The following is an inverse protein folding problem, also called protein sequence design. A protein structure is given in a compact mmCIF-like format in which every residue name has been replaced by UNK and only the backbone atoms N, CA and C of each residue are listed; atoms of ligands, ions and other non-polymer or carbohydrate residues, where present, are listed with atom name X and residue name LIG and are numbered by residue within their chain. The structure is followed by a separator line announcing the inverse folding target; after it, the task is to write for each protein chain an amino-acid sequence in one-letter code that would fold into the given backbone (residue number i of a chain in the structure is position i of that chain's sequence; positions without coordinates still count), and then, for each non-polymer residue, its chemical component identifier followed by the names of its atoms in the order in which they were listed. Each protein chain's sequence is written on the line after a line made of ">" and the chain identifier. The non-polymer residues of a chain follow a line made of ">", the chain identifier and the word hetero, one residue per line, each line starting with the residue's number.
data_IF_077921135180
#
_entry.id   IF_077921135180
#
_cell.length_a   1.000
_cell.length_b   1.000
_cell.length_c   1.000
_cell.angle_alpha   90.00
_cell.angle_beta   90.00
_cell.angle_gamma   90.00
#
_symmetry.space_group_name_H-M   'P 1'
#
loop_
_entity.id
_entity.type
_entity.pdbx_description
1 polymer ?
#
# COMPACT_ATOMS: atom_id res chain seq x y z
N UNK A 1 -2.32 11.61 -21.40
CA UNK A 1 -2.49 11.29 -20.60
C UNK A 1 -2.85 9.54 -20.73
N UNK A 2 -2.29 8.71 -19.97
CA UNK A 2 -1.41 7.54 -19.91
C UNK A 2 -3.02 6.07 -20.60
N UNK A 3 -3.07 5.43 -21.27
CA UNK A 3 -4.23 5.01 -21.95
C UNK A 3 -3.96 3.33 -22.05
N UNK A 4 -5.17 2.63 -22.00
CA UNK A 4 -4.90 1.05 -22.27
C UNK A 4 -5.63 0.71 -24.10
N UNK A 5 -4.95 -0.44 -24.41
CA UNK A 5 -5.34 -0.47 -25.85
C UNK A 5 -5.98 -1.72 -25.31
N UNK A 6 -7.30 -2.20 -25.72
CA UNK A 6 -7.60 -3.43 -26.11
C UNK A 6 -7.70 -3.94 -28.07
N UNK A 7 -7.38 -4.22 -28.12
CA UNK A 7 -7.10 -5.45 -29.46
C UNK A 7 -8.28 -6.78 -29.31
N UNK A 8 -9.03 -6.69 -30.11
CA UNK A 8 -10.27 -8.00 -29.89
C UNK A 8 -11.29 -7.33 -31.25
N UNK A 9 -11.44 -8.86 -31.92
CA UNK A 9 -12.12 -8.63 -33.46
C UNK A 9 -13.63 -8.61 -32.47
N UNK A 10 -14.01 -9.33 -31.81
CA UNK A 10 -15.58 -9.10 -31.24
C UNK A 10 -15.81 -8.01 -30.18
N UNK A 11 -16.63 -7.00 -31.23
CA UNK A 11 -17.22 -5.84 -30.61
C UNK A 11 -17.35 -6.30 -29.24
N UNK A 12 -18.62 -7.45 -28.89
CA UNK A 12 -19.06 -7.52 -27.56
C UNK A 12 -18.09 -8.18 -26.66
N UNK A 13 -16.71 -8.80 -26.84
CA UNK A 13 -15.95 -9.24 -26.06
C UNK A 13 -15.09 -8.14 -25.32
N UNK A 14 -14.32 -7.11 -26.12
CA UNK A 14 -13.98 -6.04 -26.68
C UNK A 14 -14.63 -4.84 -25.59
N UNK A 15 -15.77 -4.19 -26.29
CA UNK A 15 -16.45 -3.42 -25.06
C UNK A 15 -16.98 -3.95 -23.58
N UNK A 16 -17.22 -5.50 -23.59
CA UNK A 16 -17.11 -5.90 -21.97
C UNK A 16 -16.22 -5.59 -21.35
N UNK A 17 -14.91 -6.09 -22.14
CA UNK A 17 -13.13 -6.20 -21.14
C UNK A 17 -12.96 -4.38 -21.06
N UNK A 18 -13.36 -3.58 -22.34
CA UNK A 18 -13.15 -2.25 -22.56
C UNK A 18 -13.61 -1.30 -20.52
N UNK A 19 -15.06 -1.70 -20.70
CA UNK A 19 -15.82 -1.26 -19.34
C UNK A 19 -15.27 -1.61 -18.61
N UNK A 20 -14.71 -3.01 -18.04
CA UNK A 20 -14.51 -4.17 -17.03
C UNK A 20 -12.73 -2.84 -16.77
N UNK A 21 -12.08 -3.01 -17.60
CA UNK A 21 -10.78 -2.00 -17.06
C UNK A 21 -11.05 -0.55 -16.94
N UNK A 22 -11.77 -0.28 -17.74
CA UNK A 22 -11.76 1.47 -17.52
C UNK A 22 -12.47 1.59 -15.66
N UNK A 23 -13.32 0.69 -15.36
CA UNK A 23 -13.77 0.71 -13.57
C UNK A 23 -12.31 0.57 -13.10
N UNK A 24 -12.04 -0.54 -13.20
CA UNK A 24 -10.88 -0.54 -12.01
C UNK A 24 -9.51 0.09 -12.30
N UNK A 25 -9.24 0.43 -13.64
CA UNK A 25 -7.75 1.08 -13.44
C UNK A 25 -8.25 2.71 -13.39
N UNK A 26 -9.48 3.30 -13.73
CA UNK A 26 -9.64 4.54 -14.33
C UNK A 26 -9.12 4.92 -15.08
N UNK A 27 -8.44 4.22 -15.91
CA UNK A 27 -7.94 4.89 -17.30
C UNK A 27 -8.75 4.26 -18.62
N UNK A 28 -8.34 5.57 -19.61
CA UNK A 28 -9.59 5.31 -20.71
C UNK A 28 -8.49 4.30 -21.65
N UNK A 29 -9.62 3.58 -21.90
CA UNK A 29 -9.90 2.29 -23.17
C UNK A 29 -10.25 2.49 -24.59
N UNK A 30 -9.00 2.56 -25.49
CA UNK A 30 -9.43 1.87 -26.84
C UNK A 30 -9.42 1.11 -27.17
N UNK A 31 -10.42 0.51 -28.18
CA UNK A 31 -10.70 -0.58 -28.43
C UNK A 31 -10.41 -0.88 -30.32
N UNK A 32 -9.85 -1.90 -30.83
CA UNK A 32 -9.69 -1.65 -31.73
C UNK A 32 -10.11 -3.07 -32.23
N UNK A 33 -10.66 -3.22 -33.53
CA UNK A 33 -10.87 -4.66 -33.99
C UNK A 33 -10.32 -5.52 -34.79
N UNK A 34 -9.03 -4.51 -35.41
CA UNK A 34 -8.37 -5.08 -36.32
C UNK A 34 -6.88 -5.00 -36.24
N UNK A 35 -6.34 -5.07 -36.42
CA UNK A 35 -4.62 -4.75 -36.44
C UNK A 35 -4.73 -3.43 -37.25
N UNK A 36 -5.71 -3.47 -38.30
CA UNK A 36 -5.19 -1.83 -39.08
C UNK A 36 -5.14 -0.63 -38.02
N UNK A 37 -6.88 -1.07 -37.24
CA UNK A 37 -6.92 0.44 -36.59
C UNK A 37 -6.45 0.18 -35.05
N UNK A 38 -5.52 -0.74 -34.21
CA UNK A 38 -4.62 -0.52 -33.77
C UNK A 38 -3.55 -0.07 -33.83
N UNK A 39 -2.59 -0.04 -35.29
CA UNK A 39 -1.44 0.57 -35.63
C UNK A 39 -2.24 2.07 -35.84
N UNK A 40 -2.99 2.21 -36.19
CA UNK A 40 -3.90 3.40 -36.68
C UNK A 40 -3.93 4.38 -34.82
N UNK A 41 -4.22 3.73 -34.10
CA UNK A 41 -4.36 4.07 -32.48
C UNK A 41 -3.01 4.19 -32.13
N UNK A 42 -2.16 3.29 -31.69
CA UNK A 42 -0.81 3.24 -31.60
C UNK A 42 0.28 4.24 -32.52
N UNK A 43 -0.08 5.21 -33.26
CA UNK A 43 0.76 5.90 -34.11
C UNK A 43 -0.15 7.66 -33.26
N UNK A 44 -1.72 7.42 -33.22
CA UNK A 44 -1.94 8.57 -32.69
C UNK A 44 -1.79 9.19 -31.11
N UNK A 45 -1.33 7.82 -30.26
CA UNK A 45 -1.54 7.82 -28.67
C UNK A 45 -0.64 7.15 -28.57
N UNK A 46 0.04 7.40 -26.81
CA UNK A 46 0.74 6.37 -26.35
C UNK A 46 0.08 5.63 -25.01
N UNK A 47 0.61 4.29 -25.07
CA UNK A 47 -0.27 3.31 -24.68
C UNK A 47 0.59 3.03 -23.12
N UNK A 48 -0.36 2.99 -21.98
CA UNK A 48 0.44 2.18 -20.84
C UNK A 48 0.87 1.13 -20.89
N UNK A 49 -0.87 0.22 -21.67
CA UNK A 49 -0.23 -1.73 -22.15
C UNK A 49 -1.73 -1.91 -22.98
N UNK A 50 -1.18 -3.05 -23.47
CA UNK A 50 -2.17 -3.69 -24.64
C UNK A 50 -2.68 -5.00 -23.99
N UNK A 51 -4.13 -5.13 -24.25
CA UNK A 51 -4.76 -6.52 -24.66
C UNK A 51 -4.74 -6.93 -25.54
N UNK A 52 -4.30 -8.09 -25.90
CA UNK A 52 -4.18 -8.41 -27.49
C UNK A 52 -5.14 -9.71 -27.66
N UNK A 53 -6.06 -9.99 -28.80
CA UNK A 53 -5.82 -11.12 -29.33
C UNK A 53 -4.45 -11.59 -30.22
N UNK A 54 -4.79 -12.92 -30.17
CA UNK A 54 -3.85 -13.76 -31.47
C UNK A 54 -4.70 -13.68 -32.44
N UNK A 55 -5.52 -13.84 -32.40
CA UNK A 55 -6.37 -14.42 -34.28
C UNK A 55 -7.34 -12.85 -34.64
N UNK A 56 -6.62 -12.25 -35.24
CA UNK A 56 -7.15 -10.88 -35.41
C UNK A 56 -7.14 -11.06 -37.23
N UNK A 57 -8.45 -11.03 -37.88
CA UNK A 57 -8.85 -11.31 -38.88
C UNK A 57 -7.97 -10.89 -39.94
N UNK A 58 -7.05 -9.86 -40.32
CA UNK A 58 -6.37 -9.08 -41.11
C UNK A 58 -4.50 -9.24 -40.69
N UNK A 59 -4.21 -9.77 -39.79
CA UNK A 59 -3.03 -10.15 -39.55
C UNK A 59 -2.59 -11.82 -39.32
N UNK A 60 -0.82 -11.34 -39.62
CA UNK A 60 -0.64 -12.93 -39.25
C UNK A 60 -0.37 -13.70 -37.43
N UNK A 61 -0.90 -14.44 -37.34
CA UNK A 61 -0.70 -14.73 -36.37
C UNK A 61 0.07 -14.52 -35.18
N UNK A 62 -0.29 -13.87 -33.60
CA UNK A 62 0.55 -13.22 -33.13
C UNK A 62 1.68 -11.96 -33.57
N UNK A 63 0.83 -11.22 -34.84
CA UNK A 63 1.82 -10.48 -35.44
C UNK A 63 1.53 -8.51 -34.58
N UNK A 64 0.11 -8.95 -34.04
CA UNK A 64 0.15 -7.97 -32.89
C UNK A 64 0.75 -7.42 -31.86
N UNK A 65 1.27 -8.83 -31.39
CA UNK A 65 2.38 -8.80 -30.20
C UNK A 65 3.56 -8.21 -30.31
N UNK A 66 4.24 -8.43 -31.59
CA UNK A 66 5.50 -8.29 -32.32
C UNK A 66 5.29 -6.88 -32.39
N UNK A 67 4.37 -6.30 -33.00
CA UNK A 67 4.05 -5.02 -33.13
C UNK A 67 4.29 -3.68 -31.87
N UNK A 68 3.42 -4.46 -30.45
CA UNK A 68 3.67 -3.80 -29.44
C UNK A 68 4.65 -4.09 -28.43
N UNK A 69 5.91 -4.99 -29.16
CA UNK A 69 6.78 -5.22 -28.17
C UNK A 69 8.18 -4.08 -28.73
N UNK A 70 8.00 -4.15 -30.61
CA UNK A 70 8.70 -3.07 -30.76
C UNK A 70 8.53 -1.53 -30.25
N UNK A 71 7.17 -1.46 -29.96
CA UNK A 71 6.85 -0.17 -29.69
C UNK A 71 7.24 -0.37 -27.54
N UNK A 72 7.53 -1.41 -27.10
CA UNK A 72 7.98 -1.41 -25.49
C UNK A 72 6.13 -1.01 -24.84
N UNK A 73 5.30 -1.66 -25.51
CA UNK A 73 3.70 -1.58 -25.07
C UNK A 73 3.99 -3.03 -24.05
N UNK A 74 3.70 -3.17 -22.61
CA UNK A 74 3.77 -4.14 -22.02
C UNK A 74 2.00 -4.90 -22.44
N UNK A 75 2.29 -5.88 -22.84
CA UNK A 75 0.98 -6.75 -23.34
C UNK A 75 0.29 -7.80 -22.95
N UNK A 76 -0.26 -7.81 -22.38
CA UNK A 76 -1.09 -9.14 -22.07
C UNK A 76 -2.04 -9.95 -23.18
N UNK A 77 -1.74 -11.37 -23.49
CA UNK A 77 -2.49 -12.23 -24.69
C UNK A 77 -3.59 -12.75 -24.34
N UNK A 78 -4.31 -12.72 -25.17
CA UNK A 78 -5.67 -12.77 -24.66
C UNK A 78 -6.54 -13.89 -25.67
N UNK A 79 -6.68 -14.93 -25.06
CA UNK A 79 -6.96 -15.70 -26.48
C UNK A 79 -7.58 -17.14 -26.38
N UNK A 80 -8.61 -17.67 -27.17
CA UNK A 80 -9.42 -19.03 -26.82
C UNK A 80 -8.61 -20.19 -26.63
N UNK A 81 -7.41 -20.64 -27.85
CA UNK A 81 -6.61 -21.51 -28.03
C UNK A 81 -5.31 -22.01 -27.03
N UNK A 82 -5.30 -22.69 -26.35
CA UNK A 82 -3.88 -23.36 -25.31
C UNK A 82 -3.55 -24.48 -26.46
N UNK A 83 -2.02 -23.98 -26.85
CA UNK A 83 -0.89 -25.07 -27.60
C UNK A 83 0.14 -25.00 -27.09
N UNK A 84 1.10 -26.14 -26.61
CA UNK A 84 2.10 -26.05 -25.93
C UNK A 84 3.35 -24.83 -26.80
N UNK A 85 3.11 -25.07 -27.76
CA UNK A 85 3.67 -25.01 -28.84
C UNK A 85 3.87 -22.67 -29.05
N UNK A 86 2.31 -22.36 -29.29
CA UNK A 86 2.27 -21.48 -29.02
C UNK A 86 2.33 -20.71 -27.57
N UNK A 87 2.33 -21.35 -26.61
CA UNK A 87 2.94 -21.06 -24.94
C UNK A 87 4.54 -20.60 -25.58
N UNK A 88 5.30 -21.62 -25.05
CA UNK A 88 6.52 -21.25 -25.74
C UNK A 88 6.94 -19.96 -26.81
N UNK A 89 6.28 -20.34 -27.84
CA UNK A 89 6.35 -18.89 -29.06
C UNK A 89 6.29 -17.57 -28.09
N UNK A 90 5.07 -17.44 -27.67
CA UNK A 90 4.46 -16.07 -27.05
C UNK A 90 5.60 -15.57 -25.91
N UNK A 91 5.54 -16.72 -24.77
CA UNK A 91 6.97 -16.38 -23.79
C UNK A 91 8.34 -15.68 -24.10
N UNK A 92 8.48 -16.11 -25.34
CA UNK A 92 9.86 -15.58 -25.91
C UNK A 92 9.73 -13.76 -26.20
N UNK A 93 8.13 -13.84 -26.35
CA UNK A 93 8.03 -12.47 -26.88
C UNK A 93 8.22 -11.28 -25.81
N UNK A 94 8.46 -11.60 -24.48
CA UNK A 94 8.74 -10.75 -23.01
C UNK A 94 7.25 -10.02 -22.83
N UNK A 95 6.28 -10.58 -23.15
CA UNK A 95 4.89 -9.95 -22.50
C UNK A 95 4.76 -10.38 -21.40
N UNK A 96 3.47 -9.36 -21.09
CA UNK A 96 3.16 -9.52 -19.58
C UNK A 96 2.58 -10.96 -18.98
N UNK A 97 1.61 -11.25 -19.28
CA UNK A 97 0.99 -12.59 -19.49
C UNK A 97 0.21 -12.89 -20.47
N UNK A 98 -0.24 -14.28 -20.32
CA UNK A 98 -1.35 -15.00 -21.04
C UNK A 98 -2.27 -15.70 -20.82
N UNK A 99 -3.89 -15.22 -20.67
CA UNK A 99 -4.99 -15.44 -20.52
C UNK A 99 -5.64 -16.10 -21.55
N UNK A 100 -6.83 -17.05 -20.73
CA UNK A 100 -7.85 -17.96 -21.76
C UNK A 100 -8.58 -17.06 -22.20
N UNK A 101 -9.57 -17.18 -23.17
CA UNK A 101 -10.82 -16.17 -22.87
C UNK A 101 -12.04 -17.59 -22.86
N UNK A 102 -11.80 -18.56 -22.10
CA UNK A 102 -12.54 -19.32 -21.94
C UNK A 102 -12.95 -19.51 -19.89
N UNK A 103 -12.12 -19.31 -19.41
CA UNK A 103 -12.09 -18.71 -18.55
C UNK A 103 -13.35 -18.22 -17.80
N UNK A 104 -14.54 -18.22 -17.06
CA UNK A 104 -15.25 -17.23 -16.98
C UNK A 104 -14.48 -15.64 -16.01
N UNK A 105 -13.87 -15.81 -15.32
CA UNK A 105 -13.39 -14.58 -14.65
C UNK A 105 -12.19 -14.00 -15.64
N UNK A 106 -11.41 -14.78 -16.67
CA UNK A 106 -10.47 -14.15 -17.17
C UNK A 106 -10.43 -12.40 -17.55
N UNK A 107 -11.95 -11.58 -17.96
CA UNK A 107 -11.97 -10.13 -17.96
C UNK A 107 -11.39 -9.74 -16.42
N UNK A 108 -12.00 -10.17 -15.35
CA UNK A 108 -11.79 -9.65 -14.04
C UNK A 108 -9.86 -9.83 -13.23
N UNK A 109 -9.44 -10.60 -14.14
CA UNK A 109 -8.30 -10.72 -13.73
C UNK A 109 -7.08 -10.11 -14.59
N UNK A 110 -7.78 -9.77 -16.11
CA UNK A 110 -7.52 -8.47 -17.03
C UNK A 110 -6.66 -7.69 -16.54
N UNK A 111 -8.03 -6.51 -15.50
CA UNK A 111 -8.31 -6.23 -15.23
C UNK A 111 -7.26 -5.64 -14.02
N UNK A 112 -7.52 -6.78 -12.98
CA UNK A 112 -6.72 -6.55 -11.64
C UNK A 112 -5.91 -6.36 -12.14
N UNK A 113 -5.32 -7.18 -13.30
CA UNK A 113 -3.38 -6.81 -13.55
C UNK A 113 -3.07 -5.64 -13.97
N UNK A 114 -3.69 -5.30 -14.63
CA UNK A 114 -3.77 -3.82 -15.23
C UNK A 114 -3.49 -2.79 -14.42
N UNK A 115 -3.64 -3.19 -13.20
CA UNK A 115 -4.15 -2.47 -12.07
C UNK A 115 -2.53 -2.32 -10.68
N UNK A 116 -2.77 -3.76 -11.41
CA UNK A 116 -1.62 -4.56 -10.25
C UNK A 116 -0.15 -3.52 -10.95
N UNK A 117 -0.13 -3.62 -12.12
CA UNK A 117 0.78 -2.82 -13.27
C UNK A 117 1.35 -1.68 -12.79
N UNK A 118 0.08 -1.19 -12.68
CA UNK A 118 0.14 0.52 -12.34
C UNK A 118 1.19 0.52 -10.65
N UNK A 119 0.43 0.03 -9.64
CA UNK A 119 0.95 0.18 -8.82
C UNK A 119 2.52 -0.38 -8.24
N UNK A 120 3.05 -1.46 -9.26
CA UNK A 120 4.25 -1.79 -9.31
C UNK A 120 5.35 -1.14 -9.90
N UNK A 121 4.95 0.20 -10.43
CA UNK A 121 5.46 1.06 -10.96
C UNK A 121 6.47 2.12 -9.45
N UNK A 122 5.75 2.12 -8.77
CA UNK A 122 6.59 2.25 -7.01
C UNK A 122 7.23 1.29 -6.16
N UNK A 123 7.12 0.13 -6.79
CA UNK A 123 7.25 -0.86 -5.82
C UNK A 123 9.01 -1.51 -6.46
N UNK A 124 9.77 -1.47 -5.45
CA UNK A 124 11.08 -1.51 -5.51
C UNK A 124 11.33 -3.53 -5.14
N UNK A 125 12.48 -3.87 -6.29
CA UNK A 125 12.83 -5.63 -6.20
C UNK A 125 13.95 -5.93 -6.52
N UNK A 126 14.40 -6.18 -5.42
CA UNK A 126 15.76 -6.26 -5.15
C UNK A 126 15.92 -8.45 -6.32
N UNK A 127 16.92 -8.30 -6.94
CA UNK A 127 17.03 -9.66 -7.62
C UNK A 127 18.64 -9.92 -6.54
N UNK A 128 18.87 -10.45 -6.65
CA UNK A 128 20.40 -11.36 -6.22
C UNK A 128 20.92 -12.49 -7.00
N UNK A 129 21.66 -12.59 -7.94
CA UNK A 129 22.05 -13.81 -8.03
C UNK A 129 23.87 -13.52 -9.02
N UNK A 130 24.60 -14.62 -8.68
CA UNK A 130 25.48 -14.42 -9.13
C UNK A 130 25.92 -14.81 -10.83
N UNK A 131 24.62 -15.26 -10.81
CA UNK A 131 24.70 -15.80 -12.70
C UNK A 131 24.01 -14.28 -13.27
N UNK A 132 24.70 -13.65 -14.22
CA UNK A 132 24.01 -12.09 -15.46
C UNK A 132 23.36 -12.76 -15.93
N UNK A 133 23.05 -14.22 -16.41
CA UNK A 133 22.12 -14.90 -17.63
C UNK A 133 21.16 -14.72 -16.56
N UNK A 134 20.65 -15.40 -15.70
CA UNK A 134 19.33 -15.59 -14.50
C UNK A 134 19.13 -13.99 -13.87
N UNK A 135 20.02 -13.01 -13.87
CA UNK A 135 19.63 -11.33 -13.28
C UNK A 135 18.50 -11.16 -14.50
N UNK A 136 19.35 -11.04 -15.70
CA UNK A 136 18.88 -10.71 -16.77
C UNK A 136 17.10 -10.94 -17.15
N UNK A 137 17.41 -12.46 -17.18
CA UNK A 137 16.11 -13.39 -17.31
C UNK A 137 14.75 -12.77 -16.17
N UNK A 138 15.24 -12.53 -15.10
CA UNK A 138 14.01 -12.43 -14.40
C UNK A 138 14.19 -11.09 -13.74
N UNK A 139 14.96 -9.55 -14.53
CA UNK A 139 14.69 -8.21 -14.31
C UNK A 139 13.93 -8.44 -15.53
N UNK A 140 13.80 -8.98 -16.87
CA UNK A 140 13.39 -8.79 -18.10
C UNK A 140 11.34 -9.27 -17.24
N UNK A 141 11.29 -10.03 -16.69
CA UNK A 141 10.01 -10.97 -16.54
C UNK A 141 9.38 -10.04 -15.48
N UNK A 142 10.31 -9.21 -14.40
CA UNK A 142 9.77 -8.09 -13.33
C UNK A 142 9.63 -6.98 -14.20
N UNK A 143 9.99 -6.62 -15.07
CA UNK A 143 10.31 -5.44 -16.17
C UNK A 143 9.09 -5.31 -16.97
N UNK A 144 8.50 -6.55 -17.41
CA UNK A 144 7.18 -6.37 -18.12
C UNK A 144 6.23 -6.12 -16.99
N UNK A 145 6.30 -6.50 -15.94
CA UNK A 145 4.99 -6.09 -14.96
C UNK A 145 5.22 -4.79 -14.57
N UNK A 146 6.35 -3.71 -14.79
CA UNK A 146 6.71 -2.65 -14.63
C UNK A 146 7.08 -2.56 -13.11
N UNK A 147 7.78 -3.25 -12.29
CA UNK A 147 8.54 -3.53 -11.59
C UNK A 147 9.74 -2.24 -11.39
N UNK A 148 10.09 -1.75 -10.09
CA UNK A 148 11.54 -0.81 -10.54
C UNK A 148 12.34 -2.07 -9.29
N UNK A 149 13.49 -2.63 -11.03
CA UNK A 149 14.09 -3.81 -10.24
C UNK A 149 15.70 -3.12 -10.50
N UNK A 150 16.29 -3.78 -9.15
CA UNK A 150 17.53 -3.31 -8.41
C UNK A 150 18.34 -4.80 -8.70
N UNK A 151 19.56 -5.01 -9.82
CA UNK A 151 20.30 -6.29 -9.70
C UNK A 151 21.43 -6.51 -8.90
N UNK A 152 21.58 -7.29 -8.37
CA UNK A 152 23.06 -7.58 -7.83
C UNK A 152 23.74 -8.70 -7.81
N UNK A 153 24.97 -8.94 -7.49
CA UNK A 153 25.93 -9.93 -7.79
C UNK A 153 26.22 -10.68 -6.90
N UNK A 154 25.95 -9.85 -5.59
CA UNK A 154 26.24 -10.62 -3.97
C UNK A 154 25.37 -10.22 -3.01
N UNK A 155 24.79 -11.36 -1.95
CA UNK A 155 24.52 -10.99 -0.98
C UNK A 155 24.10 -9.59 -0.25
N UNK A 156 25.86 -9.95 -0.16
CA UNK A 156 26.06 -8.19 0.62
C UNK A 156 25.60 -6.95 0.15
N UNK A 157 25.81 -6.79 -1.59
CA UNK A 157 25.13 -5.79 -2.37
C UNK A 157 23.60 -5.50 -1.95
N UNK A 158 23.04 -6.69 -1.90
CA UNK A 158 21.76 -6.85 -2.39
C UNK A 158 21.27 -6.26 -0.31
N UNK A 159 22.13 -6.55 0.30
CA UNK A 159 21.46 -5.97 1.91
C UNK A 159 21.60 -4.73 2.47
N UNK A 160 22.92 -3.80 1.20
CA UNK A 160 23.37 -2.46 1.19
C UNK A 160 22.25 -1.99 0.29
N UNK A 161 21.47 -2.36 -0.88
CA UNK A 161 20.72 -1.72 -1.48
C UNK A 161 19.47 -1.76 -0.78
N UNK A 162 19.44 -3.13 -0.31
CA UNK A 162 17.71 -3.27 1.20
C UNK A 162 17.74 -1.81 1.63
N UNK A 163 18.65 -1.74 2.40
CA UNK A 163 18.79 -0.50 3.60
C UNK A 163 18.73 1.05 2.62
N UNK A 164 18.84 1.05 1.51
CA UNK A 164 18.53 2.67 0.81
C UNK A 164 17.23 2.43 0.34
N UNK A 165 15.96 1.67 -0.01
CA UNK A 165 15.40 1.70 -1.14
C UNK A 165 14.20 2.09 0.29
N UNK A 166 13.53 2.66 0.12
CA UNK A 166 12.39 3.20 0.90
C UNK A 166 10.86 2.45 0.61
N UNK A 167 11.03 1.83 -0.63
CA UNK A 167 9.79 1.62 -1.00
C UNK A 167 10.20 -0.13 -1.82
N UNK A 168 11.09 -0.60 -0.74
CA UNK A 168 11.37 -2.19 -1.44
C UNK A 168 10.37 -3.27 -0.35
N UNK A 169 9.78 -4.04 -1.66
CA UNK A 169 8.60 -5.19 -1.02
C UNK A 169 8.98 -6.82 -1.38
N UNK A 170 9.94 -6.35 -2.64
CA UNK A 170 10.09 -8.05 -2.94
C UNK A 170 12.23 -8.32 -2.90
N UNK A 171 12.62 -9.26 -2.08
CA UNK A 171 14.28 -9.40 -2.26
C UNK A 171 13.66 -10.91 -2.85
N UNK A 172 14.14 -10.64 -4.12
CA UNK A 172 14.94 -12.36 -4.81
C UNK A 172 15.87 -12.62 -5.29
N UNK A 173 16.77 -14.00 -4.21
CA UNK A 173 18.01 -14.03 -4.20
C UNK A 173 18.28 -15.39 -4.05
N UNK A 174 19.67 -16.45 -4.82
CA UNK A 174 20.03 -17.27 -4.93
C UNK A 174 20.56 -17.40 -3.74
N UNK A 175 20.63 -18.99 -3.59
CA UNK A 175 20.99 -19.57 -2.32
C UNK A 175 22.77 -19.43 -2.98
N UNK A 176 23.61 -19.96 -3.47
CA UNK A 176 24.87 -19.51 -3.80
C UNK A 176 25.35 -18.13 -4.40
N UNK A 177 25.68 -17.27 -3.18
CA UNK A 177 26.18 -16.24 -4.41
C UNK A 177 27.53 -15.96 -3.25
N UNK A 178 28.61 -15.18 -3.88
CA UNK A 178 29.77 -14.79 -3.10
C UNK A 178 29.57 -13.74 -1.61
N UNK A 179 30.20 -13.59 -0.83
CA UNK A 179 30.37 -12.83 0.65
C UNK A 179 29.23 -13.59 1.53
N UNK A 180 28.14 -13.20 1.09
CA UNK A 180 26.87 -14.11 2.01
C UNK A 180 25.95 -14.66 1.23
N UNK A 181 25.37 -15.60 1.77
CA UNK A 181 24.52 -16.40 1.25
C UNK A 181 23.52 -16.53 0.99
N UNK A 182 22.19 -16.67 0.39
CA UNK A 182 21.18 -16.42 0.10
C UNK A 182 20.30 -16.71 1.60
N UNK A 183 20.82 -17.58 2.31
CA UNK A 183 20.48 -17.99 3.82
C UNK A 183 20.99 -17.03 4.99
N UNK A 184 22.17 -16.31 4.81
CA UNK A 184 22.92 -15.43 5.65
C UNK A 184 21.95 -13.80 5.17
N UNK A 185 22.06 -13.51 3.86
CA UNK A 185 20.96 -12.72 3.58
C UNK A 185 19.57 -12.52 3.71
N UNK A 186 18.99 -13.70 4.29
CA UNK A 186 17.35 -13.72 4.32
C UNK A 186 17.81 -13.05 6.04
N UNK A 187 19.04 -13.73 6.94
CA UNK A 187 18.66 -13.73 8.45
C UNK A 187 18.90 -12.27 8.84
N UNK A 188 19.97 -11.15 7.86
CA UNK A 188 20.49 -9.94 7.62
C UNK A 188 18.72 -9.01 7.67
N UNK A 189 18.21 -9.49 6.26
CA UNK A 189 16.94 -8.68 5.95
C UNK A 189 15.93 -8.76 7.44
N UNK A 190 15.98 -10.04 7.72
CA UNK A 190 15.06 -10.06 8.71
C UNK A 190 14.91 -9.40 10.50
N UNK A 191 16.32 -8.74 10.25
CA UNK A 191 16.63 -7.97 11.26
C UNK A 191 16.26 -6.97 11.18
N UNK A 192 16.15 -6.37 9.75
CA UNK A 192 15.26 -4.79 10.04
C UNK A 192 14.01 -4.56 9.13
N UNK A 193 13.74 -5.51 8.55
CA UNK A 193 12.40 -5.90 7.68
C UNK A 193 11.78 -7.26 8.14
N UNK A 194 10.48 -6.80 9.19
CA UNK A 194 9.47 -8.44 9.11
C UNK A 194 8.95 -8.81 7.20
N UNK A 195 8.57 -10.00 7.89
CA UNK A 195 8.53 -10.87 6.96
C UNK A 195 7.15 -10.15 6.04
N UNK A 196 6.55 -9.58 6.69
CA UNK A 196 5.08 -8.91 6.00
C UNK A 196 5.31 -7.48 5.89
N UNK A 197 6.19 -7.15 5.60
CA UNK A 197 6.87 -5.63 4.93
C UNK A 197 7.66 -5.95 3.83
N UNK A 198 8.72 -6.80 3.57
CA UNK A 198 9.93 -7.29 2.81
C UNK A 198 9.42 -8.84 2.75
N UNK A 199 8.74 -9.73 1.62
CA UNK A 199 8.78 -10.71 1.18
C UNK A 199 10.34 -10.76 0.47
N UNK A 200 10.64 -12.47 1.22
CA UNK A 200 11.87 -12.96 0.44
C UNK A 200 11.68 -14.21 0.16
N UNK A 201 11.74 -14.06 -1.27
CA UNK A 201 11.77 -15.54 -1.89
C UNK A 201 13.09 -15.95 -2.13
N UNK A 202 13.67 -17.01 -1.71
CA UNK A 202 14.64 -18.04 -2.03
C UNK A 202 14.83 -18.35 -3.26
N UNK A 203 15.79 -18.38 -4.09
CA UNK A 203 15.86 -19.49 -5.17
C UNK A 203 16.94 -20.59 -5.16
N UNK A 204 16.87 -21.69 -5.57
CA UNK A 204 18.04 -22.55 -5.67
C UNK A 204 18.15 -23.58 -7.13
N UNK A 205 19.27 -24.18 -7.28
CA UNK A 205 19.31 -25.30 -8.32
C UNK A 205 19.65 -26.62 -8.11
N UNK A 206 19.63 -26.70 -6.64
CA UNK A 206 19.16 -28.05 -5.68
C UNK A 206 17.57 -28.15 -5.37
N UNK A 207 17.02 -28.79 -5.70
CA UNK A 207 15.55 -29.23 -5.35
C UNK A 207 15.52 -30.16 -3.93
N UNK A 208 16.54 -30.14 -3.42
CA UNK A 208 16.30 -31.24 -1.78
C UNK A 208 15.51 -30.37 -0.79
N UNK A 209 14.39 -31.29 -0.72
CA UNK A 209 13.17 -30.55 0.30
C UNK A 209 13.95 -30.07 1.61
N UNK A 210 15.26 -30.17 2.03
CA UNK A 210 15.84 -29.51 3.08
C UNK A 210 16.13 -28.26 2.50
N UNK A 211 16.52 -27.73 1.48
CA UNK A 211 16.89 -26.37 1.17
C UNK A 211 15.43 -25.53 1.12
N UNK A 212 14.39 -26.09 0.53
CA UNK A 212 13.29 -25.08 0.68
C UNK A 212 12.92 -24.76 2.14
N UNK A 213 12.97 -26.04 2.94
CA UNK A 213 12.54 -26.13 4.33
C UNK A 213 12.97 -24.95 5.28
N UNK A 214 14.90 -25.01 4.82
CA UNK A 214 15.67 -24.37 5.43
C UNK A 214 15.52 -23.22 5.52
N UNK A 215 15.24 -22.26 3.93
CA UNK A 215 14.77 -20.91 3.33
C UNK A 215 13.68 -20.57 4.20
N UNK A 216 12.33 -21.32 4.66
CA UNK A 216 11.61 -21.02 5.39
C UNK A 216 11.92 -20.88 6.56
N UNK A 217 12.75 -21.42 6.98
CA UNK A 217 12.77 -21.69 8.51
C UNK A 217 13.54 -20.18 9.18
N UNK A 218 14.39 -19.75 7.98
CA UNK A 218 15.49 -19.09 8.02
C UNK A 218 14.70 -17.54 8.09
N UNK A 219 13.07 -17.50 7.80
CA UNK A 219 12.05 -16.30 7.58
C UNK A 219 11.90 -16.12 5.77
N UNK A 220 12.54 -16.49 4.94
CA UNK A 220 12.12 -16.15 3.97
C UNK A 220 10.88 -16.61 3.79
N UNK A 221 10.27 -15.80 3.09
CA UNK A 221 8.54 -16.17 2.38
C UNK A 221 7.97 -17.30 1.32
N UNK A 222 8.97 -17.83 0.74
CA UNK A 222 8.98 -18.40 -0.20
C UNK A 222 9.61 -18.97 -0.81
N UNK A 223 9.51 -19.92 -1.73
CA UNK A 223 11.24 -20.25 -2.85
C UNK A 223 10.82 -21.14 -4.27
N UNK A 224 11.86 -20.54 -4.95
CA UNK A 224 12.17 -21.06 -5.98
C UNK A 224 12.94 -21.74 -6.86
N UNK A 225 12.19 -22.86 -7.39
CA UNK A 225 13.21 -23.88 -7.85
C UNK A 225 13.84 -23.70 -9.44
N UNK A 226 15.32 -23.50 -9.53
CA UNK A 226 15.90 -23.42 -11.12
C UNK A 226 16.00 -24.90 -11.35
N UNK A 227 15.68 -24.82 -12.63
CA UNK A 227 14.66 -24.13 -13.56
C UNK A 227 13.09 -23.64 -13.32
N UNK A 228 12.68 -22.80 -13.73
CA UNK A 228 11.33 -22.66 -13.68
C UNK A 228 10.97 -22.00 -14.45
N UNK A 229 9.46 -21.98 -14.55
CA UNK A 229 8.62 -21.05 -15.78
C UNK A 229 8.08 -20.20 -15.53
N UNK A 230 8.00 -19.04 -16.49
CA UNK A 230 7.65 -17.56 -16.11
C UNK A 230 6.44 -17.87 -15.42
N UNK A 231 5.35 -18.80 -15.51
CA UNK A 231 3.91 -18.79 -14.73
C UNK A 231 4.38 -19.06 -13.15
N UNK A 232 5.45 -20.29 -13.15
CA UNK A 232 5.60 -20.49 -11.54
C UNK A 232 5.86 -19.16 -10.60
N UNK A 233 7.12 -18.31 -11.92
CA UNK A 233 7.65 -17.47 -10.85
C UNK A 233 6.69 -16.12 -10.76
N UNK A 234 5.62 -15.58 -11.60
CA UNK A 234 4.67 -14.49 -11.40
C UNK A 234 3.73 -15.26 -10.52
N UNK A 235 3.35 -16.73 -9.93
CA UNK A 235 2.94 -17.06 -9.13
C UNK A 235 3.41 -16.71 -7.53
N UNK A 236 4.66 -17.22 -7.55
CA UNK A 236 5.40 -17.00 -6.56
C UNK A 236 4.95 -15.58 -6.26
N UNK A 237 5.75 -14.42 -6.87
CA UNK A 237 5.83 -12.95 -6.84
C UNK A 237 4.68 -12.37 -6.41
N UNK A 238 3.79 -12.90 -7.45
CA UNK A 238 1.97 -11.94 -6.78
C UNK A 238 1.28 -12.38 -5.77
N UNK A 239 1.16 -14.00 -5.22
CA UNK A 239 0.75 -14.62 -3.87
C UNK A 239 1.57 -13.71 -2.89
N UNK A 240 2.60 -13.60 -3.24
CA UNK A 240 3.78 -12.88 -1.93
C UNK A 240 3.45 -11.50 -2.05
N UNK A 241 3.17 -10.66 -3.09
CA UNK A 241 2.94 -9.22 -3.03
C UNK A 241 1.42 -9.13 -2.44
N UNK A 242 0.34 -10.23 -3.17
CA UNK A 242 -0.86 -9.88 -2.19
C UNK A 242 -0.96 -9.84 -1.08
N UNK A 243 -0.14 -10.85 -0.50
CA UNK A 243 -0.27 -10.83 0.89
C UNK A 243 0.27 -9.32 1.95
N UNK A 244 1.65 -9.32 1.01
CA UNK A 244 1.66 -7.66 1.85
C UNK A 244 0.84 -6.93 1.51
N UNK A 245 0.23 -6.74 0.19
CA UNK A 245 -0.77 -5.30 0.66
C UNK A 245 -1.90 -5.80 1.25
N UNK A 246 -2.35 -7.01 1.41
CA UNK A 246 -3.56 -7.37 2.49
C UNK A 246 -3.38 -7.47 3.89
N UNK A 247 -1.82 -7.48 4.19
CA UNK A 247 -1.39 -7.10 5.85
C UNK A 247 -1.21 -5.76 5.84
N UNK A 248 -1.08 -4.83 4.86
CA UNK A 248 -0.83 -3.29 4.63
C UNK A 248 -2.68 -3.05 4.92
N UNK A 249 -3.00 -3.79 4.51
CA UNK A 249 -4.51 -3.25 4.36
C UNK A 249 -5.57 -3.34 5.33
N UNK A 250 -5.30 -4.32 5.97
CA UNK A 250 -5.48 -4.44 7.27
C UNK A 250 -5.14 -3.87 8.39
N UNK A 251 -3.76 -3.56 8.49
CA UNK A 251 -3.16 -2.32 9.31
C UNK A 251 -3.48 -1.13 9.24
N UNK A 252 -3.81 -0.37 7.56
CA UNK A 252 -4.64 0.86 7.64
C UNK A 252 -5.95 0.30 8.00
N UNK A 253 -6.55 -0.26 8.40
CA UNK A 253 -8.08 -0.79 8.59
C UNK A 253 -8.06 -0.62 10.41
N UNK A 254 -6.80 -1.18 10.93
CA UNK A 254 -6.53 -1.07 12.34
C UNK A 254 -6.18 0.17 12.58
N UNK A 255 -5.76 0.98 12.13
CA UNK A 255 -5.11 2.33 12.35
C UNK A 255 -6.11 2.88 12.61
N UNK A 256 -7.23 3.18 12.31
CA UNK A 256 -8.60 3.91 12.54
C UNK A 256 -9.07 3.49 13.80
N UNK A 257 -9.83 4.53 14.13
CA UNK A 257 -10.66 3.97 15.63
C UNK A 257 -12.47 3.85 14.66
N UNK A 258 -12.84 2.57 14.84
CA UNK A 258 -13.97 2.62 14.09
C UNK A 258 -15.38 2.78 14.13
N UNK A 259 -15.45 4.32 15.32
CA UNK A 259 -16.63 4.84 15.55
C UNK A 259 -16.41 6.26 14.80
N UNK A 260 -15.11 6.78 15.21
CA UNK A 260 -14.76 8.59 14.88
C UNK A 260 -14.03 8.60 13.31
N UNK A 261 -13.09 7.40 13.41
CA UNK A 261 -12.27 7.87 12.15
C UNK A 261 -11.19 8.37 12.00
N UNK A 262 -11.12 8.98 13.44
CA UNK A 262 -9.55 9.42 13.70
C UNK A 262 -8.37 8.05 13.47
N UNK A 263 -7.34 8.47 14.20
CA UNK A 263 -6.78 7.47 14.27
C UNK A 263 -6.26 7.21 15.38
N UNK A 264 -6.31 5.58 16.08
CA UNK A 264 -6.45 4.98 17.51
C UNK A 264 -4.83 5.19 18.03
N UNK A 265 -5.27 4.75 19.60
CA UNK A 265 -3.88 5.36 19.83
C UNK A 265 -2.53 4.35 19.32
N UNK A 266 -2.96 3.03 18.89
CA UNK A 266 -1.88 2.24 18.23
C UNK A 266 -1.07 2.79 17.33
N UNK A 267 -1.65 3.37 16.27
CA UNK A 267 -0.99 4.34 15.55
C UNK A 267 -0.34 5.22 15.80
N UNK A 268 -0.76 5.95 16.85
CA UNK A 268 -0.25 7.37 17.42
C UNK A 268 1.04 7.00 17.84
N UNK A 269 1.04 6.02 18.89
CA UNK A 269 2.71 5.77 19.12
C UNK A 269 3.65 5.25 17.91
N UNK A 270 2.86 4.02 16.98
CA UNK A 270 4.06 3.50 16.11
C UNK A 270 4.14 5.18 15.08
N UNK A 271 3.56 5.55 14.85
CA UNK A 271 3.43 6.82 13.73
C UNK A 271 4.74 7.87 14.42
N UNK A 272 4.67 7.84 16.01
CA UNK A 272 5.33 9.02 16.58
C UNK A 272 6.76 8.13 16.48
N UNK A 273 7.21 6.62 16.60
CA UNK A 273 8.47 6.41 16.77
C UNK A 273 9.16 6.76 15.27
N UNK A 274 8.36 6.72 14.77
CA UNK A 274 9.66 7.21 13.23
C UNK A 274 9.16 8.82 12.91
N UNK A 275 8.34 9.79 13.15
CA UNK A 275 8.65 10.93 12.97
C UNK A 275 8.75 11.87 14.19
N UNK A 276 8.70 11.30 15.31
CA UNK A 276 8.99 12.35 16.25
C UNK A 276 10.80 12.44 16.26
N UNK A 277 10.49 13.93 16.57
CA UNK A 277 12.03 14.51 16.84
C UNK A 277 12.15 15.41 17.63
N UNK A 278 13.01 14.87 18.80
CA UNK A 278 13.19 15.64 19.87
C UNK A 278 13.76 17.44 19.93
N UNK A 279 14.46 17.24 18.51
CA UNK A 279 14.98 18.88 18.45
C UNK A 279 13.93 19.68 17.54
N UNK A 280 12.73 19.62 17.50
CA UNK A 280 11.82 20.36 16.74
C UNK A 280 10.85 20.82 17.87
N UNK A 281 10.00 22.13 17.43
CA UNK A 281 9.11 22.70 18.26
C UNK A 281 7.70 21.81 17.98
N UNK A 282 7.09 21.47 19.00
CA UNK A 282 6.34 20.06 18.97
C UNK A 282 5.68 20.39 20.21
N UNK A 283 4.00 20.18 20.38
CA UNK A 283 2.83 20.10 21.13
C UNK A 283 2.24 18.40 21.39
N UNK A 284 1.83 17.90 22.05
CA UNK A 284 1.38 16.93 22.81
C UNK A 284 -0.02 17.57 23.66
N UNK A 285 -0.97 17.57 23.46
CA UNK A 285 -2.48 17.45 23.91
C UNK A 285 -3.13 16.42 24.29
N UNK A 286 -3.64 16.44 25.50
CA UNK A 286 -4.13 15.00 25.55
C UNK A 286 -5.51 15.56 26.20
N UNK A 287 -6.98 15.41 25.45
CA UNK A 287 -8.24 15.65 25.93
C UNK A 287 -9.25 15.04 26.74
N UNK A 288 -10.39 15.45 27.13
CA UNK A 288 -11.56 14.50 27.68
C UNK A 288 -12.74 15.20 27.69
N UNK A 289 -13.50 14.62 27.08
CA UNK A 289 -15.53 15.43 26.93
C UNK A 289 -15.44 15.41 28.33
N UNK A 290 -16.14 16.07 29.21
CA UNK A 290 -16.72 16.52 30.03
C UNK A 290 -17.80 15.93 29.96
N UNK A 291 -17.87 15.58 31.46
CA UNK A 291 -19.14 14.92 31.99
C UNK A 291 -19.66 13.74 31.19
N UNK A 292 -18.83 13.20 30.02
CA UNK A 292 -19.48 12.01 28.56
C UNK A 292 -20.23 10.86 29.49
N UNK A 293 -20.09 10.59 30.61
CA UNK A 293 -20.88 9.49 31.35
C UNK A 293 -22.14 9.43 31.32
N UNK A 294 -22.25 11.15 31.59
CA UNK A 294 -23.30 11.47 32.54
C UNK A 294 -24.87 11.93 30.73
N UNK A 295 -23.73 12.14 29.56
CA UNK A 295 -24.56 12.32 28.14
C UNK A 295 -25.06 10.93 28.25
N UNK A 296 -24.42 9.95 27.77
CA UNK A 296 -24.67 7.98 27.91
C UNK A 296 -25.84 7.95 28.72
N UNK A 297 -25.55 7.82 30.35
CA UNK A 297 -26.16 7.93 31.16
C UNK A 297 -28.11 8.48 31.20
N UNK A 298 -27.94 9.81 30.21
CA UNK A 298 -29.06 10.49 29.68
C UNK A 298 -29.84 9.91 28.86
N UNK A 299 -29.15 9.73 27.48
CA UNK A 299 -29.30 10.17 26.39
C UNK A 299 -29.38 8.39 25.47
N UNK A 300 -28.79 7.64 25.90
CA UNK A 300 -27.80 6.42 25.69
C UNK A 300 -26.57 6.29 24.69
N UNK A 301 -26.23 5.24 24.86
CA UNK A 301 -25.29 5.12 24.14
C UNK A 301 -24.88 5.32 22.44
N UNK A 302 -26.14 5.11 21.78
CA UNK A 302 -26.02 5.76 20.05
C UNK A 302 -26.45 7.01 20.52
N UNK A 303 -26.30 8.04 21.02
CA UNK A 303 -26.23 9.10 21.15
C UNK A 303 -25.25 9.93 21.99
N UNK A 304 -24.26 9.11 22.96
CA UNK A 304 -23.04 9.50 22.92
C UNK A 304 -21.74 9.02 21.75
N UNK A 305 -22.42 8.01 21.08
CA UNK A 305 -21.06 7.85 19.98
C UNK A 305 -21.50 8.58 18.90
N UNK A 306 -22.59 9.42 18.68
CA UNK A 306 -22.98 10.18 17.82
C UNK A 306 -21.83 11.74 18.51
N UNK A 307 -22.22 12.14 19.75
CA UNK A 307 -21.39 13.13 20.27
C UNK A 307 -19.81 12.68 20.10
N UNK A 308 -19.37 11.46 20.32
CA UNK A 308 -17.85 11.29 19.70
C UNK A 308 -17.31 11.41 18.25
N UNK A 309 -18.42 11.28 17.13
CA UNK A 309 -18.26 11.39 15.92
C UNK A 309 -18.09 12.72 15.55
N UNK A 310 -19.25 13.95 16.24
CA UNK A 310 -18.98 15.39 15.80
C UNK A 310 -18.01 16.07 16.38
N UNK A 311 -17.73 15.39 17.62
CA UNK A 311 -16.27 16.07 18.26
C UNK A 311 -14.94 15.86 17.80
N UNK A 312 -14.99 14.62 17.06
CA UNK A 312 -13.81 14.19 16.52
C UNK A 312 -14.13 14.64 14.89
N UNK A 313 -15.02 14.95 13.98
CA UNK A 313 -15.07 15.52 13.37
C UNK A 313 -14.08 17.27 12.95
N UNK A 314 -14.58 18.20 14.42
CA UNK A 314 -14.36 19.37 14.98
C UNK A 314 -12.86 19.33 15.13
N UNK A 315 -12.68 18.48 15.91
CA UNK A 315 -10.59 18.26 16.17
C UNK A 315 -10.36 18.24 14.81
N UNK A 316 -10.54 16.99 13.84
CA UNK A 316 -9.83 16.93 12.80
C UNK A 316 -9.86 18.06 12.13
N UNK A 317 -11.29 18.83 11.90
CA UNK A 317 -10.82 20.06 10.42
C UNK A 317 -10.40 21.02 11.52
N UNK A 318 -10.58 21.26 12.98
CA UNK A 318 -9.53 22.62 13.35
C UNK A 318 -7.84 22.02 13.37
N UNK A 319 -7.77 20.69 13.37
CA UNK A 319 -5.65 20.55 13.21
C UNK A 319 -5.59 20.32 11.63
N UNK A 320 -6.22 19.86 11.08
CA UNK A 320 -5.68 20.07 9.49
C UNK A 320 -4.70 18.81 9.12
N UNK A 321 -4.39 19.18 8.69
CA UNK A 321 -2.70 18.84 8.34
C UNK A 321 -1.63 19.37 8.71
N UNK A 322 -2.11 19.63 9.50
CA UNK A 322 -0.86 20.15 10.63
C UNK A 322 -0.10 19.46 11.26
N UNK A 323 -1.09 18.40 12.03
CA UNK A 323 -1.23 17.59 13.31
C UNK A 323 -1.93 16.17 13.00
N UNK A 324 -1.43 15.64 14.30
CA UNK A 324 -2.21 13.81 14.18
C UNK A 324 -3.26 14.18 15.42
N UNK A 325 -4.27 13.41 15.33
CA UNK A 325 -5.13 13.70 15.83
C UNK A 325 -5.66 11.89 16.00
N UNK A 326 -5.87 11.76 16.83
CA UNK A 326 -6.22 10.12 17.59
C UNK A 326 -7.05 10.29 18.94
N UNK A 327 -7.65 9.11 18.87
CA UNK A 327 -8.88 8.40 20.03
C UNK A 327 -7.76 7.62 20.81
N UNK A 328 -7.76 8.29 22.05
CA UNK A 328 -6.77 7.00 22.95
C UNK A 328 -7.73 5.98 23.63
N UNK A 329 -9.18 6.45 23.91
CA UNK A 329 -9.68 5.14 24.44
C UNK A 329 -11.18 5.98 24.74
N UNK A 330 -12.55 5.37 24.97
CA UNK A 330 -13.88 5.93 25.55
C UNK A 330 -13.61 7.77 24.81
N UNK A 331 -13.77 8.46 25.75
CA UNK A 331 -14.07 9.72 25.88
C UNK A 331 -12.82 10.86 25.33
N UNK A 332 -11.15 10.06 25.44
CA UNK A 332 -10.26 10.49 25.69
C UNK A 332 -9.93 10.25 23.81
N UNK A 333 -8.80 11.54 23.68
CA UNK A 333 -8.22 11.75 22.62
C UNK A 333 -6.98 12.06 22.78
N UNK A 334 -5.91 12.25 21.74
CA UNK A 334 -4.04 12.75 22.10
C UNK A 334 -4.00 13.56 20.46
N UNK A 335 -3.54 14.30 20.84
CA UNK A 335 -3.09 15.23 19.41
C UNK A 335 -1.39 16.10 19.43
N UNK A 336 -0.87 15.24 18.49
CA UNK A 336 0.55 15.58 18.30
C UNK A 336 0.20 16.82 17.17
N UNK A 337 1.19 18.49 17.78
CA UNK A 337 0.88 19.45 16.68
C UNK A 337 2.92 19.59 16.17
N UNK A 338 3.10 19.75 15.07
CA UNK A 338 4.11 20.06 14.32
C UNK A 338 3.91 21.29 13.34
N UNK A 339 4.38 22.31 13.13
CA UNK A 339 5.37 23.26 14.64
C UNK A 339 4.38 23.27 15.88
N UNK A 340 5.16 23.33 16.70
CA UNK A 340 4.21 23.39 18.32
C UNK A 340 3.23 24.50 17.96
N UNK A 341 2.56 24.22 19.12
CA UNK A 341 1.51 25.22 19.25
C UNK A 341 1.08 25.62 20.44
N UNK A 342 0.97 26.91 20.83
CA UNK A 342 0.67 27.62 22.27
C UNK A 342 -0.55 27.43 22.92
N UNK A 343 -0.98 27.70 24.00
CA UNK A 343 -1.95 27.14 25.34
C UNK A 343 -3.18 27.93 24.09
N UNK A 344 -2.96 28.86 23.47
CA UNK A 344 -4.53 30.10 22.77
C UNK A 344 -4.58 29.34 21.75
N UNK A 345 -4.40 28.39 20.91
CA UNK A 345 -4.31 27.29 20.12
C UNK A 345 -5.46 26.12 20.12
N UNK A 346 -5.20 26.04 21.71
CA UNK A 346 -6.09 24.80 22.32
C UNK A 346 -6.88 25.75 22.78
N UNK A 347 -7.46 26.51 23.29
CA UNK A 347 -8.23 27.06 24.14
C UNK A 347 -8.74 27.83 22.88
N UNK A 348 -8.39 27.90 21.70
CA UNK A 348 -9.47 28.05 20.22
C UNK A 348 -10.31 27.00 20.12
N UNK A 349 -9.38 25.84 20.03
CA UNK A 349 -10.01 24.20 19.78
C UNK A 349 -11.45 24.12 20.33
N UNK A 350 -10.93 24.17 22.13
CA UNK A 350 -11.95 23.81 23.31
C UNK A 350 -13.36 25.24 23.07
N UNK A 351 -12.77 26.34 22.29
CA UNK A 351 -14.43 27.53 21.98
C UNK A 351 -14.54 26.78 20.72
N UNK A 352 -14.25 26.27 20.16
CA UNK A 352 -15.17 25.50 18.74
C UNK A 352 -15.77 24.26 18.97
N UNK A 353 -15.11 23.51 20.03
CA UNK A 353 -15.84 22.28 20.58
C UNK A 353 -17.04 23.17 21.44
N UNK A 354 -16.94 23.78 22.66
CA UNK A 354 -17.89 24.47 23.19
C UNK A 354 -19.31 24.65 22.37
N UNK A 355 -18.71 25.72 21.17
CA UNK A 355 -19.71 26.07 20.25
C UNK A 355 -20.51 25.51 19.41
N UNK A 356 -20.06 24.03 19.31
CA UNK A 356 -20.79 22.95 18.93
C UNK A 356 -22.16 22.72 19.18
N UNK A 357 -23.22 23.10 18.51
CA UNK A 357 -24.51 22.40 18.87
C UNK A 357 -24.63 20.92 18.30
N UNK A 358 -24.87 19.83 18.71
CA UNK A 358 -25.12 18.68 18.19
C UNK A 358 -26.28 18.03 18.21
N UNK A 359 -26.90 18.22 16.92
CA UNK A 359 -28.82 17.76 17.12
C UNK A 359 -28.43 16.25 16.63
N UNK A 360 -29.29 15.37 17.24
CA UNK A 360 -29.61 14.41 17.22
C UNK A 360 -31.53 13.73 17.66
N UNK A 361 -31.76 14.03 16.35
CA UNK A 361 -33.57 13.56 16.27
C UNK A 361 -33.53 15.08 16.66
N UNK A 362 -35.03 14.69 18.17
CA UNK A 362 -35.26 15.97 18.17
C UNK A 362 -34.77 16.69 19.72
N UNK A 363 -33.40 16.37 20.04
CA UNK A 363 -32.53 16.70 20.55
C UNK A 363 -31.46 17.49 20.54
N UNK A 364 -30.67 18.68 20.99
CA UNK A 364 -29.26 19.50 21.30
C UNK A 364 -28.82 19.36 22.13
N UNK A 365 -27.66 18.90 21.93
CA UNK A 365 -26.65 18.29 23.23
C UNK A 365 -25.44 19.56 22.70
N UNK A 366 -24.77 20.16 23.65
CA UNK A 366 -23.86 21.15 23.79
C UNK A 366 -22.46 20.18 25.13
N UNK A 367 -21.33 20.06 24.31
CA UNK A 367 -20.40 19.48 25.62
C UNK A 367 -19.27 20.22 25.61
N UNK A 368 -18.87 20.47 26.57
CA UNK A 368 -17.30 20.63 26.88
C UNK A 368 -16.10 19.98 26.88
N UNK A 369 -14.89 20.34 26.58
CA UNK A 369 -13.54 19.43 27.12
C UNK A 369 -12.53 20.73 27.59
N UNK A 370 -12.06 19.54 28.87
CA UNK A 370 -10.65 19.96 29.45
C UNK A 370 -9.62 18.86 28.56
N UNK A 371 -8.30 19.73 28.71
CA UNK A 371 -7.18 19.78 28.05
C UNK A 371 -6.33 20.01 28.55
N UNK A 372 -5.25 18.92 28.73
CA UNK A 372 -3.87 19.50 28.90
C UNK A 372 -2.62 19.07 27.94
N UNK A 373 -2.13 20.17 28.22
CA UNK A 373 -1.14 20.83 26.57
C UNK A 373 0.44 20.65 27.40
N UNK A 374 1.15 20.12 26.98
CA UNK A 374 2.61 19.75 27.27
C UNK A 374 3.46 20.61 26.28
N UNK A 375 3.88 21.41 25.37
CA UNK A 375 4.87 22.08 24.90
C UNK A 375 6.37 21.60 25.22
N UNK A 376 7.69 21.43 24.70
CA UNK A 376 8.66 21.32 24.98
C UNK A 376 9.64 21.15 23.95
N UNK A 377 10.61 21.70 24.51
CA UNK A 377 11.98 21.30 23.20
C UNK A 377 13.02 20.25 24.02
N UNK A 378 13.57 19.40 23.24
CA UNK A 378 14.41 17.81 23.86
C UNK A 378 13.43 17.11 25.02
N UNK A 379 12.26 17.11 25.67
CA UNK A 379 11.41 15.55 25.36
C UNK A 379 11.45 14.23 25.02
N UNK A 380 11.56 13.68 25.92
CA UNK A 380 10.77 12.17 24.70
C UNK A 380 9.27 12.28 24.43
N UNK A 381 8.58 11.73 23.86
CA UNK A 381 7.16 11.25 23.36
C UNK A 381 6.29 11.52 24.85
N UNK A 382 6.93 9.91 25.64
CA UNK A 382 6.04 9.71 26.47
C UNK A 382 6.07 10.19 27.68
N UNK A 383 7.36 11.31 27.88
CA UNK A 383 7.13 12.22 28.90
C UNK A 383 6.52 13.33 29.02
N UNK A 384 5.96 13.68 27.23
CA UNK A 384 5.37 15.01 27.16
C UNK A 384 4.10 14.42 27.14
N UNK A 385 3.43 13.03 27.23
CA UNK A 385 2.13 12.79 27.18
C UNK A 385 1.81 12.96 28.25
N UNK A 386 2.67 12.28 29.17
CA UNK A 386 2.10 12.25 30.95
C UNK A 386 2.24 13.27 31.79
N UNK A 387 3.32 14.11 31.12
CA UNK A 387 2.84 15.20 31.80
C UNK A 387 1.80 16.25 30.99
N UNK A 388 1.56 16.36 29.92
CA UNK A 388 -0.26 16.76 29.42
C UNK A 388 -1.60 15.92 30.13
N UNK A 389 -1.01 14.65 30.23
CA UNK A 389 -1.95 14.00 31.42
C UNK A 389 -2.19 14.28 32.30
N UNK A 390 -1.18 14.76 33.52
CA UNK A 390 -1.35 15.68 34.41
C UNK A 390 -2.27 16.72 34.48
N UNK A 391 -1.45 17.46 33.47
CA UNK A 391 -2.04 18.79 33.32
C UNK A 391 -3.74 19.03 33.03
N UNK A 392 -4.28 17.46 32.07
CA UNK A 392 -5.49 17.28 31.83
C UNK A 392 -6.12 17.01 33.22
N UNK A 393 -5.70 16.15 34.32
CA UNK A 393 -6.21 15.86 35.51
C UNK A 393 -6.57 17.22 36.68
N UNK A 394 -5.66 18.19 36.42
CA UNK A 394 -5.36 19.55 36.71
C UNK A 394 -6.63 20.45 36.21
N UNK A 395 -6.93 20.18 35.05
CA UNK A 395 -7.59 20.96 34.15
C UNK A 395 -9.54 20.64 34.54
N UNK A 396 -9.80 19.17 35.03
CA UNK A 396 -10.84 18.43 35.44
C UNK A 396 -10.72 19.12 36.69
N UNK A 397 -10.25 18.92 37.29
CA UNK A 397 -10.23 19.74 39.24
C UNK A 397 -10.67 20.73 39.16
N UNK A 398 -9.77 21.89 38.25
CA UNK A 398 -10.34 23.09 38.61
C UNK A 398 -11.66 23.92 38.13
N UNK A 399 -12.22 23.15 37.65
CA UNK A 399 -13.39 23.11 37.13
C UNK A 399 -13.85 22.62 35.89
N UNK A 400 -13.19 22.00 34.90
CA UNK A 400 -13.03 22.22 34.20
C UNK A 400 -13.25 22.98 32.46
N UNK A 401 -13.76 22.49 31.20
CA UNK A 401 -14.00 23.53 30.35
C UNK A 401 -12.49 24.26 29.99
N UNK A 402 -11.19 23.61 30.01
CA UNK A 402 -10.42 24.40 30.10
C UNK A 402 -9.14 23.84 29.25
N UNK A 403 -7.78 24.64 29.05
CA UNK A 403 -6.45 24.42 29.04
C UNK A 403 -5.73 24.88 30.37
N UNK A 404 -5.29 23.47 30.40
CA UNK A 404 -3.87 24.02 31.49
C UNK A 404 -2.61 23.57 30.49
N UNK A 405 -1.60 23.96 30.59
CA UNK A 405 -0.37 24.17 29.83
C UNK A 405 0.61 24.21 30.87
N UNK A 406 1.97 23.49 30.03
CA UNK A 406 3.38 23.79 30.82
C UNK A 406 4.28 24.09 28.68
N UNK A 407 4.95 24.43 29.05
CA UNK A 407 5.80 25.15 27.54
C UNK A 407 7.75 25.17 27.96
#
# INVERSE_FOLDING_TARGET
>A
MERILVVEDSNILGTLLKKRIEIETGLEVDHAVTYADAVAYVSSCTYFAAVIDLNLPDAVQAGMVDFAQDRKIPSIVYTGDYDEQLREKIWKKNIVDYVLKKDPDSDIYIAKMLKQMMLNRSIDVIVADDSRLMRSRIKALLSAHLFRVHTCESGKEAFELALKLENLKIVIADYLMPEISGFDLVRLIRKKFTKDRVAFIGMSREGTAELSAKFIKYGANDFLLKPFSPEQFYCRVNQNLQTLMLIDHIRDMSYKDYLTGLYNRRYFFMHMADVFDVEKSKSIAVLDIDHFKKINDSYGHDVGDFVLKKISAVISDYVGSGGLVSRFGGEEFCIYKEPGADEGYFDGMRRAIQDTVINYNSISISVTVSIGVCSSYGKGLDDMISAADDLLYTAKHEGRNRVCSIS
#
